data_IF_658837463525
#
_entry.id   IF_658837463525
#
_cell.length_a   1.000
_cell.length_b   1.000
_cell.length_c   1.000
_cell.angle_alpha   90.00
_cell.angle_beta   90.00
_cell.angle_gamma   90.00
#
_symmetry.space_group_name_H-M   'P 1'
#
loop_
_entity.id
_entity.type
_entity.pdbx_description
1 polymer ?
#
# COMPACT_ATOMS: atom_id res chain seq x y z
N UNK A 1 19.48 -28.87 -21.79
CA UNK A 1 20.10 -28.50 -20.72
C UNK A 1 18.86 -27.32 -20.24
N UNK A 2 18.30 -27.91 -19.24
CA UNK A 2 17.05 -26.72 -18.30
C UNK A 2 18.31 -25.69 -17.85
N UNK A 3 17.61 -24.91 -18.12
CA UNK A 3 18.03 -23.67 -17.29
C UNK A 3 17.41 -23.62 -15.74
N UNK A 4 18.81 -23.49 -14.97
CA UNK A 4 18.81 -22.96 -13.48
C UNK A 4 17.58 -22.38 -13.10
N UNK A 5 16.46 -21.91 -13.67
CA UNK A 5 15.57 -20.78 -13.49
C UNK A 5 15.06 -20.47 -11.68
N UNK A 6 15.51 -19.21 -11.30
CA UNK A 6 15.37 -19.27 -9.81
C UNK A 6 14.50 -17.88 -9.59
N UNK A 7 13.68 -18.08 -9.05
CA UNK A 7 12.74 -17.17 -8.35
C UNK A 7 13.25 -16.03 -7.11
N UNK A 8 13.22 -14.93 -7.61
CA UNK A 8 13.81 -14.00 -6.64
C UNK A 8 12.87 -12.78 -6.57
N UNK A 9 12.75 -12.99 -4.62
CA UNK A 9 11.76 -11.81 -4.39
C UNK A 9 12.74 -10.59 -3.89
N UNK A 10 12.16 -9.21 -4.25
CA UNK A 10 12.15 -8.21 -3.35
C UNK A 10 11.36 -7.46 -2.74
N UNK A 11 12.22 -6.69 -1.44
CA UNK A 11 11.29 -6.02 -0.94
C UNK A 11 11.69 -4.55 -1.17
N UNK A 12 10.71 -4.26 -2.05
CA UNK A 12 10.96 -2.99 -2.31
C UNK A 12 10.94 -1.82 -1.18
N UNK A 13 11.13 0.02 -1.26
CA UNK A 13 10.27 1.00 -0.30
C UNK A 13 10.27 1.80 -1.65
N UNK A 14 9.58 3.08 -1.98
CA UNK A 14 9.56 4.31 -2.51
C UNK A 14 8.60 5.64 -1.88
N UNK A 15 8.65 6.80 -2.51
CA UNK A 15 8.14 7.58 -2.28
C UNK A 15 7.23 7.96 -3.51
N UNK A 16 6.31 7.94 -3.62
CA UNK A 16 5.43 7.59 -5.13
C UNK A 16 4.98 9.03 -5.52
N UNK A 17 5.46 10.07 -4.79
CA UNK A 17 4.71 11.53 -5.35
C UNK A 17 5.52 11.74 -6.59
N UNK A 18 6.27 11.60 -6.92
CA UNK A 18 6.39 11.63 -8.70
C UNK A 18 5.76 10.91 -9.60
N UNK A 19 5.32 9.93 -9.51
CA UNK A 19 4.78 8.74 -9.63
C UNK A 19 3.48 8.37 -10.32
N UNK A 20 3.15 8.14 -11.60
CA UNK A 20 1.75 7.58 -11.72
C UNK A 20 1.56 6.35 -11.60
N UNK A 21 1.47 5.77 -10.57
CA UNK A 21 1.30 4.63 -9.80
C UNK A 21 2.55 3.56 -9.97
N UNK A 22 1.79 2.31 -9.54
CA UNK A 22 2.66 1.51 -10.22
C UNK A 22 2.95 0.49 -11.31
N UNK A 23 1.26 0.37 -11.76
CA UNK A 23 1.51 -0.44 -12.85
C UNK A 23 1.79 0.06 -14.24
N UNK A 24 2.27 -0.15 -14.79
CA UNK A 24 3.35 -0.32 -16.35
C UNK A 24 2.08 0.41 -17.26
N UNK A 25 2.43 2.10 -17.50
CA UNK A 25 1.53 2.35 -18.85
C UNK A 25 2.21 2.75 -19.92
N UNK A 26 1.61 3.53 -21.13
CA UNK A 26 2.49 4.00 -22.16
C UNK A 26 3.55 4.95 -22.17
N UNK A 27 2.72 6.15 -21.26
CA UNK A 27 3.77 7.11 -20.70
C UNK A 27 5.80 6.67 -20.18
N UNK A 28 5.37 5.47 -19.67
CA UNK A 28 6.79 4.68 -18.95
C UNK A 28 7.06 5.93 -17.57
N UNK A 29 5.93 6.39 -16.97
CA UNK A 29 6.57 7.14 -15.51
C UNK A 29 6.01 6.50 -14.79
N UNK A 30 6.14 5.12 -14.55
CA UNK A 30 5.44 4.76 -13.29
C UNK A 30 6.33 3.13 -12.59
N UNK A 31 6.72 2.98 -11.40
CA UNK A 31 7.26 2.11 -10.56
C UNK A 31 7.57 1.04 -10.82
N UNK A 32 6.76 0.06 -11.92
CA UNK A 32 7.13 -0.77 -12.49
C UNK A 32 7.99 -0.78 -13.47
N UNK A 33 7.83 0.35 -14.75
CA UNK A 33 8.78 0.37 -15.85
C UNK A 33 9.95 1.03 -14.92
N UNK A 34 10.67 2.04 -13.89
CA UNK A 34 11.48 2.00 -13.77
C UNK A 34 12.33 0.54 -13.12
N UNK A 35 11.59 -0.30 -12.39
CA UNK A 35 12.42 -1.16 -11.82
C UNK A 35 12.67 -1.90 -12.90
N UNK A 36 11.71 -2.43 -13.85
CA UNK A 36 11.70 -3.22 -14.71
C UNK A 36 13.41 -2.98 -15.62
N UNK A 37 13.29 -1.94 -16.20
CA UNK A 37 14.72 -1.07 -16.74
C UNK A 37 15.65 -1.13 -15.79
N UNK A 38 15.77 -1.38 -14.85
CA UNK A 38 16.82 -1.24 -13.92
C UNK A 38 17.29 -2.96 -13.53
N UNK A 39 16.85 -3.45 -13.54
CA UNK A 39 16.53 -5.36 -13.81
C UNK A 39 17.03 -5.63 -14.96
N UNK A 40 15.92 -5.15 -15.98
CA UNK A 40 16.91 -5.20 -17.42
C UNK A 40 18.50 -5.14 -17.68
N UNK A 41 18.85 -3.82 -17.07
CA UNK A 41 20.28 -3.06 -17.36
C UNK A 41 20.90 -3.96 -16.39
N UNK A 42 20.71 -4.62 -15.24
CA UNK A 42 21.37 -5.39 -14.10
C UNK A 42 21.86 -7.02 -14.80
N UNK A 43 20.65 -7.48 -15.58
CA UNK A 43 20.87 -8.82 -15.35
C UNK A 43 21.11 -9.44 -17.28
N UNK A 44 21.12 -8.00 -17.78
CA UNK A 44 21.46 -7.81 -19.45
C UNK A 44 20.25 -8.93 -20.57
N UNK A 45 19.13 -8.64 -19.36
CA UNK A 45 17.52 -10.21 -19.96
C UNK A 45 16.60 -9.03 -19.77
N UNK A 46 15.59 -9.01 -20.78
CA UNK A 46 14.45 -8.66 -20.22
C UNK A 46 13.47 -9.24 -19.17
N UNK A 47 13.42 -8.56 -17.98
CA UNK A 47 12.87 -8.73 -16.93
C UNK A 47 11.09 -7.90 -16.41
N UNK A 48 10.27 -8.84 -16.33
CA UNK A 48 9.12 -8.34 -15.66
C UNK A 48 8.86 -9.23 -14.63
N UNK A 49 8.23 -8.03 -13.86
CA UNK A 49 7.85 -7.99 -12.23
C UNK A 49 6.91 -8.61 -12.47
N UNK A 50 6.20 -9.36 -11.03
CA UNK A 50 5.01 -9.47 -10.37
C UNK A 50 4.97 -8.56 -9.08
N UNK A 51 3.79 -7.84 -8.80
CA UNK A 51 4.11 -7.27 -7.43
C UNK A 51 2.63 -7.97 -6.59
N UNK A 52 2.35 -7.53 -5.48
CA UNK A 52 2.12 -7.90 -4.46
C UNK A 52 0.51 -7.12 -4.39
N UNK A 53 1.00 -6.01 -4.63
CA UNK A 53 -0.12 -5.06 -4.72
C UNK A 53 -0.19 -3.49 -5.30
N UNK A 54 -0.92 -3.34 -6.40
CA UNK A 54 -0.77 -2.09 -7.30
C UNK A 54 -1.04 -0.68 -6.31
N UNK A 55 -0.26 0.29 -6.57
CA UNK A 55 -0.73 1.43 -5.82
C UNK A 55 -0.94 2.36 -6.83
N UNK A 56 -1.89 3.42 -6.83
CA UNK A 56 -2.30 4.37 -7.33
C UNK A 56 -1.24 5.56 -7.34
N UNK A 57 -1.28 6.35 -8.44
CA UNK A 57 -0.40 7.72 -8.93
C UNK A 57 -0.24 8.80 -7.75
N UNK A 58 0.85 9.06 -7.09
CA UNK A 58 0.99 9.66 -5.49
C UNK A 58 1.36 8.37 -4.15
N UNK A 59 0.87 7.50 -4.42
CA UNK A 59 0.88 6.44 -3.31
C UNK A 59 2.18 5.82 -2.88
N UNK A 60 2.37 6.17 -1.65
CA UNK A 60 4.11 5.82 -1.32
C UNK A 60 3.86 4.24 -0.92
N UNK A 61 5.07 3.34 -0.86
CA UNK A 61 5.01 1.81 -0.33
C UNK A 61 6.36 2.47 1.04
N UNK A 62 6.15 1.72 2.32
CA UNK A 62 7.58 1.66 3.06
C UNK A 62 7.66 -0.11 3.16
N UNK A 63 6.62 -1.02 2.26
CA UNK A 63 7.11 -1.93 1.76
C UNK A 63 5.92 -2.88 0.58
N UNK A 64 6.87 -3.06 -0.61
CA UNK A 64 6.05 -3.53 -1.71
C UNK A 64 7.06 -4.57 -1.94
N UNK A 65 6.39 -6.10 -2.56
CA UNK A 65 7.07 -7.18 -2.35
C UNK A 65 6.71 -7.01 -4.34
N UNK A 66 7.68 -7.94 -4.89
CA UNK A 66 7.69 -7.92 -5.56
C UNK A 66 8.77 -9.32 -6.27
N UNK A 67 8.26 -10.35 -7.15
CA UNK A 67 9.48 -11.44 -8.09
C UNK A 67 8.84 -11.39 -9.09
N UNK A 68 9.84 -11.83 -9.66
CA UNK A 68 10.57 -12.63 -11.28
C UNK A 68 11.22 -13.50 -11.18
N UNK A 69 11.42 -14.30 -12.40
CA UNK A 69 12.36 -15.54 -12.71
C UNK A 69 13.38 -14.98 -13.62
N UNK A 70 14.50 -15.69 -13.24
CA UNK A 70 16.08 -15.27 -14.05
C UNK A 70 16.55 -16.80 -13.69
N UNK A 71 17.43 -17.30 -14.83
CA UNK A 71 18.45 -17.67 -14.73
C UNK A 71 20.16 -17.12 -14.86
N UNK A 72 19.89 -16.06 -14.10
CA UNK A 72 21.49 -15.07 -13.91
C UNK A 72 21.37 -15.02 -12.32
N UNK A 73 22.85 -16.15 -12.12
CA UNK A 73 23.30 -16.24 -10.39
C UNK A 73 24.34 -14.99 -10.10
N UNK A 74 23.30 -14.39 -9.34
CA UNK A 74 24.36 -13.35 -8.26
C UNK A 74 24.00 -13.48 -6.90
N UNK A 75 24.85 -12.98 -5.87
CA UNK A 75 24.90 -13.16 -5.07
C UNK A 75 23.67 -12.49 -4.15
N UNK A 76 22.50 -12.50 -3.21
CA UNK A 76 21.50 -11.72 -2.90
C UNK A 76 21.92 -10.55 -2.44
N UNK A 77 22.73 -9.92 -1.90
CA UNK A 77 22.93 -8.23 -1.84
C UNK A 77 23.69 -7.95 -2.71
N UNK A 78 23.77 -8.30 -3.70
CA UNK A 78 24.69 -7.84 -4.91
C UNK A 78 23.01 -7.18 -6.26
N UNK A 79 22.02 -8.46 -5.70
CA UNK A 79 20.53 -7.49 -6.07
C UNK A 79 20.28 -6.41 -5.49
N UNK A 80 20.63 -6.17 -4.08
CA UNK A 80 20.20 -4.98 -3.68
C UNK A 80 21.24 -3.70 -4.32
N UNK A 81 22.45 -4.29 -4.36
CA UNK A 81 23.39 -2.80 -4.54
C UNK A 81 23.21 -2.50 -6.33
N UNK A 82 23.39 -4.05 -6.43
CA UNK A 82 23.55 -3.55 -8.30
C UNK A 82 21.79 -2.78 -9.14
N UNK A 83 20.80 -3.21 -8.35
CA UNK A 83 19.67 -2.68 -8.94
C UNK A 83 19.68 -1.49 -8.32
N UNK A 84 19.81 -0.91 -7.58
CA UNK A 84 19.34 0.24 -6.73
C UNK A 84 20.71 1.50 -7.14
N UNK A 85 22.09 1.00 -7.67
CA UNK A 85 22.91 1.91 -8.07
C UNK A 85 22.14 2.48 -9.76
N UNK A 86 21.22 1.67 -10.01
CA UNK A 86 20.64 2.18 -11.49
C UNK A 86 19.51 2.77 -11.68
N UNK A 87 18.18 2.75 -10.22
CA UNK A 87 17.69 3.06 -9.62
C UNK A 87 17.38 4.78 -9.06
N UNK A 88 16.34 5.50 -9.55
CA UNK A 88 16.66 6.95 -9.26
C UNK A 88 16.11 6.60 -7.54
N UNK A 89 16.92 7.77 -6.58
CA UNK A 89 16.84 7.97 -5.33
C UNK A 89 14.98 7.78 -4.67
N UNK A 90 13.96 8.23 -5.42
CA UNK A 90 12.31 7.62 -4.77
C UNK A 90 12.05 6.41 -4.91
N UNK A 91 13.39 5.47 -5.23
CA UNK A 91 12.87 3.84 -5.42
C UNK A 91 14.31 2.86 -4.68
N UNK A 92 13.47 2.24 -3.69
CA UNK A 92 14.65 1.44 -3.29
C UNK A 92 14.56 -0.31 -2.84
N UNK A 93 15.00 -1.21 -3.20
CA UNK A 93 15.39 -2.22 -2.80
C UNK A 93 15.92 -2.56 -1.51
N UNK A 94 15.62 -3.07 -0.78
CA UNK A 94 15.94 -3.19 0.83
C UNK A 94 16.51 -4.45 0.66
N UNK A 95 15.61 -5.48 0.28
CA UNK A 95 16.21 -7.18 0.73
C UNK A 95 16.05 -7.27 -0.61
N UNK A 96 16.45 -8.62 -0.95
CA UNK A 96 16.35 -9.83 -1.96
C UNK A 96 16.65 -10.91 -1.31
N UNK A 97 15.69 -11.95 -1.88
CA UNK A 97 15.19 -13.90 -1.32
C UNK A 97 15.17 -14.45 -2.42
N UNK A 98 15.98 -15.35 -2.21
CA UNK A 98 15.41 -16.69 -3.60
C UNK A 98 14.27 -17.85 -3.23
N UNK A 99 13.52 -17.78 -3.48
CA UNK A 99 12.40 -18.36 -2.80
C UNK A 99 12.51 -19.89 -3.70
N UNK A 100 12.08 -20.89 -3.04
CA UNK A 100 11.38 -22.08 -3.74
C UNK A 100 11.00 -22.15 -5.14
N UNK A 101 11.08 -22.91 -6.54
CA UNK A 101 10.35 -23.01 -7.43
C UNK A 101 9.42 -24.37 -7.42
N UNK A 102 9.81 -25.53 -6.60
CA UNK A 102 9.20 -26.37 -6.27
C UNK A 102 8.05 -26.76 -5.63
N UNK A 103 7.21 -27.41 -5.77
CA UNK A 103 5.80 -27.69 -5.07
C UNK A 103 4.91 -27.23 -5.15
N UNK A 104 5.17 -25.77 -4.51
CA UNK A 104 4.52 -24.76 -4.49
C UNK A 104 5.16 -23.48 -5.09
N UNK A 105 4.58 -23.00 -5.70
CA UNK A 105 5.28 -21.59 -6.35
C UNK A 105 4.92 -20.69 -5.51
N UNK A 106 5.85 -19.81 -5.41
CA UNK A 106 5.41 -18.32 -4.55
C UNK A 106 5.20 -17.21 -5.63
N UNK A 107 4.11 -16.78 -5.26
CA UNK A 107 3.07 -15.62 -5.96
C UNK A 107 3.35 -14.17 -4.89
N UNK A 108 4.06 -13.43 -5.75
CA UNK A 108 3.90 -12.04 -4.61
C UNK A 108 2.37 -11.56 -4.82
N UNK A 109 1.41 -11.86 -5.61
CA UNK A 109 -0.04 -11.19 -5.15
C UNK A 109 -1.01 -12.34 -4.79
N UNK A 110 -0.26 -13.65 -4.77
CA UNK A 110 -1.51 -14.47 -5.17
C UNK A 110 -1.30 -15.38 -3.25
N UNK A 111 -0.08 -15.45 -2.93
CA UNK A 111 0.43 -15.96 -1.69
C UNK A 111 0.31 -15.03 -0.59
N UNK A 112 -0.25 -13.70 -0.71
CA UNK A 112 0.13 -13.13 0.01
C UNK A 112 -1.84 -12.99 0.72
N UNK A 113 -1.52 -13.62 2.50
CA UNK A 113 -2.42 -13.52 3.64
C UNK A 113 -3.33 -12.40 3.34
N UNK A 114 -2.52 -11.05 3.96
CA UNK A 114 -2.88 -9.67 4.67
C UNK A 114 -2.25 -8.91 3.88
N UNK A 115 -2.84 -7.60 3.37
CA UNK A 115 -1.95 -6.21 3.18
C UNK A 115 -2.35 -5.34 4.50
N UNK A 116 -1.21 -4.37 4.65
CA UNK A 116 -1.33 -3.58 5.82
C UNK A 116 -1.49 -2.02 4.50
N UNK A 117 -2.45 -1.38 4.91
CA UNK A 117 -1.96 0.31 4.72
C UNK A 117 -2.01 1.15 5.94
N UNK A 118 -1.26 2.10 5.97
CA UNK A 118 -1.09 3.35 6.61
C UNK A 118 -1.93 4.60 5.83
N UNK A 119 -2.67 5.30 6.36
CA UNK A 119 -3.39 6.83 6.12
C UNK A 119 -2.33 7.61 7.38
N UNK A 120 -1.83 8.88 6.73
CA UNK A 120 -1.14 9.68 7.22
C UNK A 120 -2.14 10.87 6.78
N UNK A 121 -2.74 11.31 8.19
CA UNK A 121 -3.42 13.00 8.35
C UNK A 121 -2.62 13.67 8.75
N UNK A 122 -2.35 15.35 8.50
CA UNK A 122 -2.04 16.00 9.35
C UNK A 122 -3.25 17.03 8.71
N UNK A 123 -3.59 17.47 10.23
CA UNK A 123 -4.49 17.81 11.40
C UNK A 123 -4.26 19.56 11.79
N UNK A 124 -4.09 20.58 11.07
CA UNK A 124 -4.09 21.74 11.31
C UNK A 124 -4.57 22.78 10.38
N UNK A 125 -5.23 23.83 11.15
CA UNK A 125 -5.73 25.10 10.28
C UNK A 125 -5.08 25.58 9.01
N UNK A 126 -3.37 25.64 8.95
CA UNK A 126 -2.58 25.78 8.59
C UNK A 126 -2.06 24.62 7.57
N UNK A 127 -1.77 24.55 6.31
CA UNK A 127 -0.77 23.74 5.71
C UNK A 127 0.34 24.00 5.95
N UNK A 128 1.29 22.52 6.31
CA UNK A 128 3.03 22.58 6.55
C UNK A 128 3.31 22.00 4.89
N UNK A 129 4.36 22.77 4.19
CA UNK A 129 5.38 22.89 3.35
C UNK A 129 5.82 21.40 3.09
N UNK A 130 6.32 21.08 4.77
CA UNK A 130 7.04 19.10 4.92
C UNK A 130 6.05 18.31 4.92
N UNK A 131 5.01 18.31 4.89
CA UNK A 131 3.74 16.96 4.69
C UNK A 131 3.56 17.26 3.35
N UNK A 132 4.06 18.22 2.54
CA UNK A 132 3.56 17.77 1.21
C UNK A 132 3.48 17.11 0.21
N UNK A 133 2.79 16.13 -0.29
CA UNK A 133 3.11 14.96 -0.77
C UNK A 133 3.49 13.93 0.25
N UNK A 134 3.20 13.70 1.22
CA UNK A 134 3.49 12.92 2.31
C UNK A 134 2.12 12.34 3.52
N UNK A 135 1.42 13.66 3.73
CA UNK A 135 0.41 13.43 4.21
C UNK A 135 -0.81 14.34 3.71
N UNK A 136 -2.52 13.53 3.46
CA UNK A 136 -3.67 14.69 3.97
C UNK A 136 -3.85 15.43 4.45
N UNK A 137 -3.91 16.53 3.90
CA UNK A 137 -4.34 17.05 4.98
C UNK A 137 -5.92 18.24 5.09
N UNK A 138 -6.27 17.69 6.12
CA UNK A 138 -7.87 18.31 6.99
C UNK A 138 -7.24 19.55 7.53
N UNK A 139 -8.05 21.00 7.11
CA UNK A 139 -8.32 22.37 8.04
C UNK A 139 -8.84 22.37 9.30
N UNK A 140 -9.75 21.15 8.90
CA UNK A 140 -10.82 21.63 10.56
C UNK A 140 -10.39 20.37 11.67
N UNK A 141 -10.77 21.27 12.62
CA UNK A 141 -10.54 19.92 13.88
C UNK A 141 -10.85 18.73 13.56
N UNK A 142 -10.65 17.61 13.95
CA UNK A 142 -10.91 16.44 13.50
C UNK A 142 -11.15 15.71 14.97
N UNK A 143 -12.59 15.34 15.20
CA UNK A 143 -12.93 14.63 16.47
C UNK A 143 -12.28 12.69 16.16
N UNK A 144 -11.47 12.49 16.75
CA UNK A 144 -11.07 11.34 16.49
C UNK A 144 -11.54 10.43 17.25
N UNK A 145 -12.28 10.56 18.48
CA UNK A 145 -13.22 9.23 18.99
C UNK A 145 -14.35 9.32 18.07
N UNK A 146 -14.93 10.31 17.27
CA UNK A 146 -15.96 9.66 16.39
C UNK A 146 -15.66 8.98 15.45
N UNK A 147 -14.57 9.40 14.86
CA UNK A 147 -14.00 8.16 13.76
C UNK A 147 -13.47 6.86 14.52
N UNK A 148 -12.65 7.04 15.55
CA UNK A 148 -12.68 5.46 15.94
C UNK A 148 -14.13 4.60 15.74
N UNK A 149 -15.28 5.27 16.64
CA UNK A 149 -16.39 4.83 16.82
C UNK A 149 -16.89 4.15 15.52
N UNK A 150 -16.95 5.38 14.63
CA UNK A 150 -17.12 5.16 13.43
C UNK A 150 -16.52 3.63 12.33
N UNK A 151 -15.33 3.77 12.67
CA UNK A 151 -14.07 2.36 12.03
C UNK A 151 -14.85 1.32 12.62
N UNK A 152 -15.29 1.19 13.68
CA UNK A 152 -15.31 -0.52 14.46
C UNK A 152 -16.76 -1.00 13.22
N UNK A 153 -17.75 -0.23 12.50
CA UNK A 153 -18.37 -0.96 11.45
C UNK A 153 -17.62 -1.70 10.31
N UNK A 154 -16.41 -1.20 10.20
CA UNK A 154 -15.43 -1.58 9.31
C UNK A 154 -15.22 -3.06 9.55
N UNK A 155 -14.93 -3.33 10.76
CA UNK A 155 -14.17 -4.54 11.12
C UNK A 155 -15.06 -5.80 10.36
N UNK A 156 -14.32 -6.65 10.07
CA UNK A 156 -15.24 -8.40 9.56
C UNK A 156 -15.41 -8.61 8.23
N UNK A 157 -16.24 -8.79 8.03
CA UNK A 157 -16.30 -9.28 6.48
C UNK A 157 -17.67 -8.71 5.83
N UNK A 158 -17.67 -7.71 4.83
CA UNK A 158 -18.22 -7.34 4.65
C UNK A 158 -18.40 -6.61 2.67
N UNK A 159 -19.18 -6.52 2.12
CA UNK A 159 -19.53 -5.48 1.18
C UNK A 159 -18.85 -4.13 1.24
N UNK A 160 -18.24 -3.73 0.35
CA UNK A 160 -17.73 -2.75 0.08
C UNK A 160 -17.59 -1.81 -1.10
N UNK A 161 -18.92 -2.26 -1.91
CA UNK A 161 -19.28 -1.64 -2.68
C UNK A 161 -19.43 0.05 -2.80
N UNK A 162 -20.13 0.29 -1.94
CA UNK A 162 -20.08 1.92 -1.33
C UNK A 162 -18.08 2.57 -1.36
N UNK A 163 -17.35 1.35 -1.40
CA UNK A 163 -15.79 2.35 -0.85
C UNK A 163 -15.12 2.03 -2.77
N UNK A 164 -15.52 1.30 -2.89
CA UNK A 164 -15.18 0.77 -4.69
C UNK A 164 -14.92 1.86 -5.87
N UNK A 165 -13.69 1.92 -6.77
CA UNK A 165 -14.12 3.14 -7.43
C UNK A 165 -14.98 2.51 -8.73
N UNK A 166 -15.33 3.06 -9.71
CA UNK A 166 -15.98 2.31 -11.08
C UNK A 166 -15.06 1.56 -11.60
N UNK A 167 -13.82 1.98 -11.73
CA UNK A 167 -13.04 1.13 -12.57
C UNK A 167 -12.65 0.04 -12.31
N UNK A 168 -12.82 -0.68 -10.70
CA UNK A 168 -12.57 -1.55 -10.10
C UNK A 168 -12.64 -2.58 -10.69
N UNK A 169 -11.69 -3.41 -11.36
CA UNK A 169 -11.78 -4.80 -11.72
C UNK A 169 -11.36 -6.02 -10.92
N UNK A 170 -11.97 -5.86 -9.93
CA UNK A 170 -11.88 -7.25 -8.28
C UNK A 170 -13.73 -7.47 -9.33
N UNK A 171 -13.42 -8.78 -8.60
CA UNK A 171 -14.63 -10.10 -9.35
C UNK A 171 -15.51 -10.03 -8.11
N UNK A 172 -14.99 -9.64 -6.83
CA UNK A 172 -15.93 -9.57 -5.52
C UNK A 172 -15.43 -8.05 -4.75
N UNK A 173 -16.96 -7.49 -3.98
CA UNK A 173 -16.62 -6.64 -3.29
C UNK A 173 -16.25 -7.05 -2.30
N UNK A 174 -16.84 -8.14 -1.57
CA UNK A 174 -16.44 -9.12 -0.29
C UNK A 174 -15.08 -9.04 0.10
N UNK A 175 -14.30 -8.40 1.29
CA UNK A 175 -13.06 -8.22 2.10
C UNK A 175 -13.14 -8.34 2.91
N UNK A 176 -12.41 -8.65 4.10
CA UNK A 176 -12.21 -8.73 5.17
C UNK A 176 -11.25 -8.03 6.24
N UNK A 177 -11.65 -7.19 6.69
CA UNK A 177 -10.64 -6.26 7.37
C UNK A 177 -10.52 -6.52 8.87
N UNK A 178 -9.27 -6.90 8.62
CA UNK A 178 -8.80 -7.73 10.03
C UNK A 178 -9.04 -6.63 11.23
N UNK A 179 -8.16 -4.99 10.84
CA UNK A 179 -8.11 -4.23 11.47
C UNK A 179 -8.24 -2.65 11.08
N UNK A 180 -8.62 -1.98 12.17
CA UNK A 180 -8.44 -0.53 11.61
C UNK A 180 -8.39 0.26 12.95
N UNK A 181 -7.04 0.45 13.14
CA UNK A 181 -6.70 1.26 14.19
C UNK A 181 -6.66 3.03 14.12
N UNK A 182 -6.84 3.97 14.43
CA UNK A 182 -6.72 5.56 14.67
C UNK A 182 -6.01 5.69 16.15
N UNK A 183 -4.96 6.48 15.37
CA UNK A 183 -4.18 6.87 16.66
C UNK A 183 -3.73 8.31 16.48
N UNK A 184 -3.30 9.31 17.55
CA UNK A 184 -2.53 10.41 16.88
C UNK A 184 -1.81 10.68 17.82
N UNK A 185 -1.00 11.85 16.92
CA UNK A 185 -0.14 12.67 17.91
C UNK A 185 0.74 13.81 17.69
N UNK A 186 -0.19 14.64 18.50
CA UNK A 186 -0.10 15.91 18.07
C UNK A 186 -0.78 16.47 17.20
N UNK A 187 -0.69 16.77 15.50
CA UNK A 187 -1.58 17.82 14.07
C UNK A 187 -1.01 16.31 13.52
N UNK A 188 -0.70 14.98 13.89
CA UNK A 188 -0.73 13.84 12.91
C UNK A 188 -1.32 12.69 13.64
N UNK A 189 -2.43 12.22 12.68
CA UNK A 189 -3.51 10.91 12.89
C UNK A 189 -3.19 10.11 12.13
N UNK A 190 -2.40 9.12 12.13
CA UNK A 190 -2.00 7.66 11.89
C UNK A 190 -3.66 6.69 11.68
N UNK A 191 -3.79 6.31 10.82
CA UNK A 191 -4.67 5.04 10.22
C UNK A 191 -4.81 3.64 9.98
N UNK A 192 -4.22 3.18 10.46
CA UNK A 192 -3.70 1.74 10.03
C UNK A 192 -4.95 0.93 9.87
N UNK A 193 -5.30 0.53 8.37
CA UNK A 193 -6.17 -0.65 7.98
C UNK A 193 -4.95 -2.16 7.30
N UNK A 194 -5.33 -2.67 8.45
CA UNK A 194 -5.26 -4.25 7.48
C UNK A 194 -6.08 -5.52 7.23
N UNK A 195 -6.53 -5.74 5.68
CA UNK A 195 -6.82 -6.41 5.85
C UNK A 195 -6.76 -7.59 4.44
N UNK A 196 -7.32 -8.95 3.79
CA UNK A 196 -6.98 -9.92 3.19
C UNK A 196 -6.52 -9.58 1.80
N UNK A 197 -7.11 -8.28 1.40
CA UNK A 197 -7.35 -7.25 0.02
C UNK A 197 -7.85 -6.35 0.15
N UNK A 198 -7.94 -5.13 -0.43
CA UNK A 198 -8.13 -3.71 -0.72
C UNK A 198 -8.93 -3.63 -2.34
N UNK A 199 -9.89 -3.36 -2.13
CA UNK A 199 -10.43 -3.01 -3.79
C UNK A 199 -9.57 -1.52 -4.08
N UNK A 200 -10.00 -1.55 -5.50
CA UNK A 200 -9.37 -0.04 -6.14
C UNK A 200 -10.01 1.41 -5.00
N UNK A 201 -9.51 1.91 -5.05
CA UNK A 201 -9.27 3.45 -3.81
C UNK A 201 -10.10 3.25 -2.56
N UNK A 202 -10.54 1.74 -2.47
CA UNK A 202 -11.09 1.29 -0.85
C UNK A 202 -10.80 2.21 0.01
N UNK A 203 -9.11 2.21 0.50
CA UNK A 203 -8.36 2.93 1.60
C UNK A 203 -8.74 4.30 1.91
N UNK A 204 -8.80 5.33 0.70
CA UNK A 204 -8.97 6.68 0.44
C UNK A 204 -10.43 7.19 0.32
N UNK A 205 -11.57 5.90 0.08
CA UNK A 205 -12.52 6.51 0.04
C UNK A 205 -13.41 6.50 1.90
N UNK A 206 -12.79 5.34 2.18
CA UNK A 206 -13.08 4.65 4.05
C UNK A 206 -12.57 6.06 4.70
N UNK A 207 -10.77 6.92 4.10
CA UNK A 207 -10.50 8.07 4.67
C UNK A 207 -11.41 8.83 4.17
N UNK A 208 -11.95 9.57 3.43
CA UNK A 208 -12.43 10.49 2.80
C UNK A 208 -14.00 10.62 4.10
N UNK A 209 -14.89 9.50 3.99
CA UNK A 209 -15.88 9.29 4.44
C UNK A 209 -15.53 9.04 6.29
N UNK A 210 -14.28 8.86 6.72
CA UNK A 210 -14.12 9.26 7.96
C UNK A 210 -13.95 10.01 8.18
N UNK A 211 -13.38 11.05 7.95
CA UNK A 211 -12.80 12.42 7.25
C UNK A 211 -13.94 13.29 8.14
N UNK A 212 -15.38 13.17 6.89
CA UNK A 212 -16.81 13.62 7.28
C UNK A 212 -17.30 12.84 8.81
N UNK A 213 -16.87 12.48 9.34
CA UNK A 213 -17.21 11.56 10.85
C UNK A 213 -16.71 13.07 11.33
N UNK A 214 -15.18 12.68 11.30
CA UNK A 214 -14.57 13.34 12.35
C UNK A 214 -14.76 15.01 12.46
N UNK A 215 -14.91 15.44 11.30
CA UNK A 215 -15.66 17.18 11.64
C UNK A 215 -16.94 17.41 11.42
N UNK A 216 -17.44 15.98 12.29
CA UNK A 216 -18.92 15.80 12.75
C UNK A 216 -20.07 16.43 11.71
N UNK A 217 -19.86 16.54 9.98
CA UNK A 217 -20.82 16.48 9.43
C UNK A 217 -21.84 15.23 8.92
N UNK A 218 -21.08 14.30 9.60
CA UNK A 218 -22.20 12.75 9.56
C UNK A 218 -21.75 12.26 10.75
N UNK A 219 -23.01 11.46 11.31
CA UNK A 219 -23.02 10.71 12.87
C UNK A 219 -21.95 9.50 12.44
N UNK A 220 -21.28 9.08 13.42
CA UNK A 220 -20.47 7.53 13.74
C UNK A 220 -21.57 6.30 12.40
N UNK A 221 -22.88 6.32 12.98
CA UNK A 221 -23.84 4.85 12.12
C UNK A 221 -23.66 5.45 10.55
N UNK A 222 -23.37 6.36 10.03
CA UNK A 222 -23.32 6.98 8.84
C UNK A 222 -22.36 5.47 8.23
N UNK A 223 -21.32 5.27 8.75
CA UNK A 223 -20.25 4.47 7.77
C UNK A 223 -21.35 3.15 8.12
N UNK A 224 -21.86 2.51 8.89
CA UNK A 224 -22.99 1.17 8.69
C UNK A 224 -23.60 1.54 7.72
N UNK A 225 -24.54 2.86 7.44
CA UNK A 225 -25.50 2.72 6.30
C UNK A 225 -24.74 2.99 5.33
N UNK A 226 -23.38 3.33 4.82
CA UNK A 226 -22.51 2.56 3.43
C UNK A 226 -22.39 1.51 3.20
N UNK A 227 -22.09 0.66 4.16
CA UNK A 227 -22.15 -0.69 4.00
C UNK A 227 -23.33 -1.43 3.41
N UNK A 228 -24.10 -0.86 4.20
CA UNK A 228 -25.67 -1.40 3.82
C UNK A 228 -26.08 -1.35 2.85
N UNK A 229 -26.30 0.25 1.93
CA UNK A 229 -26.58 0.80 0.94
C UNK A 229 -25.50 0.22 -0.30
N UNK A 230 -24.45 -0.13 -0.02
CA UNK A 230 -23.38 -0.48 -1.12
C UNK A 230 -23.21 0.95 -1.72
N UNK A 231 -24.09 1.58 -2.44
CA UNK A 231 -23.66 2.79 -3.19
C UNK A 231 -22.69 3.87 -2.83
N UNK A 232 -22.06 3.48 -4.11
CA UNK A 232 -20.63 5.00 -3.65
C UNK A 232 -21.24 6.44 -4.09
N UNK A 233 -22.10 6.30 -4.61
CA UNK A 233 -22.02 7.65 -5.08
C UNK A 233 -22.87 8.25 -3.24
N UNK A 234 -23.00 7.84 -2.05
CA UNK A 234 -23.49 7.93 -1.01
C UNK A 234 -22.34 8.38 -0.40
N UNK A 235 -21.21 7.82 -0.73
CA UNK A 235 -19.78 7.73 0.39
C UNK A 235 -19.10 9.45 0.12
N UNK A 236 -18.82 9.36 0.75
CA UNK A 236 -17.40 11.00 0.77
C UNK A 236 -16.70 10.98 -0.72
N UNK A 237 -16.22 11.67 -1.08
CA UNK A 237 -15.04 11.64 -2.55
C UNK A 237 -13.53 11.10 -2.13
N UNK A 238 -13.44 10.58 -2.68
CA UNK A 238 -12.16 10.05 -2.60
C UNK A 238 -11.21 10.78 -1.86
N UNK A 239 -10.32 10.90 -1.33
CA UNK A 239 -9.22 11.35 -0.71
C UNK A 239 -8.02 11.39 -1.39
N UNK A 240 -7.29 12.06 -1.17
CA UNK A 240 -5.78 12.64 -1.53
C UNK A 240 -4.98 11.39 -1.21
N UNK A 241 -4.25 11.09 -2.59
CA UNK A 241 -3.38 10.03 -2.38
C UNK A 241 -2.03 10.08 -1.41
N UNK A 242 -1.77 11.35 -1.01
CA UNK A 242 -0.25 12.15 -0.31
C UNK A 242 -0.05 11.35 0.77
N UNK A 243 -1.12 10.94 1.09
CA UNK A 243 -1.24 10.15 2.85
C UNK A 243 -1.17 8.64 2.69
N UNK A 244 -1.19 7.62 2.01
CA UNK A 244 -1.30 6.58 1.70
C UNK A 244 -0.36 5.70 1.41
N UNK A 245 0.16 4.95 2.16
CA UNK A 245 1.58 3.71 2.18
C UNK A 245 0.79 2.44 2.12
N UNK A 246 1.71 1.92 0.77
CA UNK A 246 1.44 0.39 1.38
C UNK A 246 2.80 -0.06 2.37
N UNK A 247 1.95 -0.47 3.56
CA UNK A 247 2.94 -0.74 4.56
C UNK A 247 3.54 -1.73 5.06
N UNK A 248 2.87 -3.23 4.70
CA UNK A 248 3.40 -4.25 5.06
C UNK A 248 2.98 -5.43 4.13
N UNK A 249 3.19 -6.35 3.65
CA UNK A 249 2.39 -7.21 3.07
C UNK A 249 2.52 -8.80 3.99
N UNK A 250 1.75 -9.63 4.28
CA UNK A 250 1.91 -10.74 5.42
C UNK A 250 1.71 -12.45 4.20
N UNK A 251 2.70 -12.70 4.52
CA UNK A 251 2.48 -13.60 3.90
C UNK A 251 3.16 -15.40 4.77
N UNK A 252 2.34 -16.43 4.26
CA UNK A 252 2.89 -17.64 5.08
C UNK A 252 4.31 -17.78 5.74
N UNK A 253 4.61 -18.73 6.67
CA UNK A 253 5.71 -18.05 7.25
C UNK A 253 6.83 -19.17 6.83
N UNK A 254 6.29 -19.91 6.07
CA UNK A 254 7.42 -20.76 5.00
C UNK A 254 8.19 -20.42 4.17
N UNK A 255 7.35 -19.32 3.78
CA UNK A 255 8.17 -18.33 2.52
C UNK A 255 9.71 -17.65 3.28
N UNK A 256 9.86 -17.68 4.61
CA UNK A 256 11.16 -17.05 5.11
C UNK A 256 11.21 -15.66 4.80
N UNK A 257 10.25 -14.72 4.12
CA UNK A 257 10.87 -13.52 3.56
C UNK A 257 11.40 -12.93 4.37
N UNK A 258 12.73 -11.94 4.45
CA UNK A 258 12.90 -10.41 5.40
C UNK A 258 11.67 -9.66 5.09
N UNK A 259 11.54 -8.84 6.07
CA UNK A 259 10.64 -7.66 6.46
C UNK A 259 11.28 -6.35 7.16
N UNK A 260 11.20 -5.36 5.88
CA UNK A 260 11.70 -4.06 7.06
C UNK A 260 10.94 -3.52 8.05
N UNK A 261 12.18 -3.16 8.41
CA UNK A 261 11.81 -2.41 10.09
C UNK A 261 10.30 -1.45 9.62
N UNK A 262 9.49 -1.81 10.31
CA UNK A 262 8.09 -0.82 10.26
C UNK A 262 8.03 0.39 10.88
N UNK A 263 8.94 0.85 11.18
CA UNK A 263 8.82 2.33 11.78
C UNK A 263 8.60 3.23 10.81
N UNK A 264 7.36 3.51 10.80
CA UNK A 264 7.15 4.49 10.03
C UNK A 264 7.98 5.84 10.95
N UNK A 265 8.14 6.60 9.23
CA UNK A 265 9.46 7.68 9.90
C UNK A 265 9.48 8.58 10.95
N UNK A 266 10.62 8.04 11.92
CA UNK A 266 11.01 9.23 13.02
C UNK A 266 10.15 9.76 13.83
N UNK A 267 8.48 9.38 13.97
CA UNK A 267 7.85 10.18 14.50
C UNK A 267 7.02 9.38 15.62
N UNK A 268 6.70 8.08 15.04
CA UNK A 268 5.64 7.13 15.74
C UNK A 268 6.42 6.34 17.03
N UNK A 269 6.35 6.61 18.09
CA UNK A 269 7.08 5.96 19.06
C UNK A 269 5.40 4.45 19.52
N UNK A 270 5.62 3.58 18.96
CA UNK A 270 4.37 2.20 19.46
C UNK A 270 4.56 2.23 21.28
N UNK A 271 5.80 2.19 21.72
CA UNK A 271 5.70 2.24 23.11
C UNK A 271 5.43 3.33 23.70
N UNK A 272 3.71 3.29 24.11
CA UNK A 272 2.98 3.96 24.99
C UNK A 272 1.81 2.80 25.68
#
# INVERSE_FOLDING_TARGET
>A
MKHDVKRIVLGIQYDGSSWQGWQRQPHGITLQDSLEAALTKFTQKPVEVVCAGRTDSGVHAIEQIVHFDTDVKRELFSWVRGVNALMPSSIAVRWATEVPTEEEEFHARFSATARTYHYLIYNDAVRSPLWKGRAGWVFRPLQIDLMREAAQALIGTHDFSAFRASECQAQSPVRTMHSLEISQQNDLILLSFRANAFLHHMVRNIVGSLVQVGNANQPPAWIEKLLITRDRSLAAPTFAPDGLYLAKIDYDSRWDLPHISHAFPMFWNHDK
#
